data_IF_784483880653
#
_entry.id   IF_784483880653
#
_cell.length_a   1.000
_cell.length_b   1.000
_cell.length_c   1.000
_cell.angle_alpha   90.00
_cell.angle_beta   90.00
_cell.angle_gamma   90.00
#
_symmetry.space_group_name_H-M   'P 1'
#
loop_
_entity.id
_entity.type
_entity.pdbx_description
1 polymer ?
#
# COMPACT_ATOMS: atom_id res chain seq x y z
N UNK A 1 19.01 29.37 29.94
CA UNK A 1 17.92 29.05 30.48
C UNK A 1 17.84 27.43 29.76
N UNK A 2 17.74 26.31 29.34
CA UNK A 2 17.98 25.42 28.59
C UNK A 2 16.34 24.74 28.76
N UNK A 3 16.07 25.01 27.15
CA UNK A 3 14.42 24.26 26.95
C UNK A 3 14.49 22.79 27.36
N UNK A 4 14.09 22.16 28.26
CA UNK A 4 13.53 20.78 27.97
C UNK A 4 13.05 20.46 27.03
N UNK A 5 13.69 19.71 26.50
CA UNK A 5 13.08 18.76 25.14
C UNK A 5 12.18 17.81 25.41
N UNK A 6 10.98 18.03 25.12
CA UNK A 6 9.93 17.47 25.55
C UNK A 6 9.97 16.04 24.61
N UNK A 7 10.45 14.88 25.22
CA UNK A 7 10.83 13.44 24.48
C UNK A 7 9.04 13.12 24.10
N UNK A 8 9.32 13.31 22.46
CA UNK A 8 7.72 12.54 22.18
C UNK A 8 7.26 11.20 22.18
N UNK A 9 6.30 10.80 22.87
CA UNK A 9 5.67 10.13 22.94
C UNK A 9 4.98 9.34 22.42
N UNK A 10 5.34 8.59 21.61
CA UNK A 10 4.12 7.88 20.40
C UNK A 10 2.63 7.58 21.04
N UNK A 11 1.62 7.92 20.66
CA UNK A 11 0.24 7.57 21.19
C UNK A 11 0.43 5.76 21.13
N UNK A 12 -0.32 5.37 21.93
CA UNK A 12 -0.75 3.63 22.25
C UNK A 12 -1.49 3.55 20.99
N UNK A 13 -1.51 3.18 20.06
CA UNK A 13 -2.76 2.99 19.08
C UNK A 13 -3.41 1.52 19.13
N UNK A 14 -4.83 0.85 19.29
CA UNK A 14 -5.10 -0.12 19.41
C UNK A 14 -5.42 -1.37 18.37
N UNK A 15 -5.05 -2.58 18.83
CA UNK A 15 -4.88 -3.55 18.45
C UNK A 15 -6.45 -4.65 18.12
N UNK A 16 -6.72 -4.92 17.07
CA UNK A 16 -7.55 -6.38 16.97
C UNK A 16 -7.00 -7.59 18.06
N UNK A 17 -7.99 -8.30 17.62
CA UNK A 17 -7.77 -9.59 18.25
C UNK A 17 -6.63 -10.32 18.08
N UNK A 18 -6.22 -10.32 16.57
CA UNK A 18 -5.14 -10.88 16.21
C UNK A 18 -3.43 -10.25 16.50
N UNK A 19 -3.97 -8.88 16.95
CA UNK A 19 -2.69 -8.44 17.04
C UNK A 19 -2.21 -7.37 16.35
N UNK A 20 -3.11 -6.95 15.42
CA UNK A 20 -2.83 -6.11 14.72
C UNK A 20 -3.36 -4.75 14.74
N UNK A 21 -3.27 -3.86 14.38
CA UNK A 21 -3.69 -2.38 13.84
C UNK A 21 -4.88 -2.69 13.96
N UNK A 22 -6.38 -1.92 14.59
CA UNK A 22 -7.28 -1.94 14.44
C UNK A 22 -7.80 -1.65 13.30
N UNK A 23 -8.46 -2.41 12.22
CA UNK A 23 -9.24 -2.35 11.10
C UNK A 23 -10.85 -1.88 11.12
N UNK A 24 -11.12 -1.20 10.10
CA UNK A 24 -12.32 -1.26 9.86
C UNK A 24 -13.15 -1.84 8.30
N UNK A 25 -14.34 -2.28 8.86
CA UNK A 25 -14.64 -3.16 7.20
C UNK A 25 -15.68 -2.11 6.80
N UNK A 26 -15.99 -1.06 5.81
CA UNK A 26 -16.66 -0.49 5.05
C UNK A 26 -17.64 -0.83 3.72
N UNK A 27 -18.53 -1.12 4.21
CA UNK A 27 -19.78 -1.57 3.15
C UNK A 27 -20.25 -0.68 2.25
N UNK A 28 -20.73 0.47 3.19
CA UNK A 28 -20.61 1.85 2.19
C UNK A 28 -20.41 3.29 3.39
N UNK A 29 -20.77 4.20 2.34
CA UNK A 29 -20.08 5.71 2.78
C UNK A 29 -20.44 5.80 4.05
N UNK A 30 -22.01 5.54 3.96
CA UNK A 30 -22.70 6.14 5.14
C UNK A 30 -23.02 4.62 6.31
N UNK A 31 -21.94 3.91 6.30
CA UNK A 31 -22.17 2.39 7.72
C UNK A 31 -21.45 3.19 9.21
N UNK A 32 -22.13 2.48 10.05
CA UNK A 32 -21.43 2.88 11.08
C UNK A 32 -20.36 3.12 11.68
N UNK A 33 -19.80 2.06 11.17
CA UNK A 33 -17.88 2.10 11.02
C UNK A 33 -17.57 3.10 10.34
N UNK A 34 -18.02 3.74 9.48
CA UNK A 34 -17.45 5.00 8.70
C UNK A 34 -17.07 6.12 9.59
N UNK A 35 -17.94 6.30 10.68
CA UNK A 35 -17.96 7.39 11.27
C UNK A 35 -16.74 6.45 12.57
N UNK A 36 -16.78 5.48 12.98
CA UNK A 36 -15.48 5.27 14.00
C UNK A 36 -14.47 5.49 13.15
N UNK A 37 -14.20 4.90 11.84
CA UNK A 37 -12.82 4.78 11.23
C UNK A 37 -12.49 6.57 10.94
N UNK A 38 -13.65 7.77 10.84
CA UNK A 38 -13.14 9.08 10.52
C UNK A 38 -12.60 9.53 12.46
N UNK A 39 -13.49 8.84 13.03
CA UNK A 39 -12.72 9.51 14.82
C UNK A 39 -11.14 8.72 15.04
N UNK A 40 -11.08 7.77 14.71
CA UNK A 40 -9.96 7.24 14.42
C UNK A 40 -9.00 7.93 13.95
N UNK A 41 -9.01 7.90 12.46
CA UNK A 41 -8.19 9.36 11.54
C UNK A 41 -7.74 10.57 12.13
N UNK A 42 -8.83 11.03 13.15
CA UNK A 42 -8.81 12.56 13.46
C UNK A 42 -7.79 12.18 14.57
N UNK A 43 -7.93 11.13 15.67
CA UNK A 43 -6.93 10.46 16.81
C UNK A 43 -5.71 10.73 16.54
N UNK A 44 -5.41 9.56 15.33
CA UNK A 44 -4.30 8.88 14.84
C UNK A 44 -3.27 9.38 14.08
N UNK A 45 -3.65 10.09 12.84
CA UNK A 45 -3.71 10.28 11.94
C UNK A 45 -3.80 9.25 10.40
N UNK A 46 -4.08 8.59 10.88
CA UNK A 46 -4.35 6.95 9.87
C UNK A 46 -5.34 6.23 10.17
N UNK A 47 -5.75 5.12 9.19
CA UNK A 47 -6.62 4.26 9.00
C UNK A 47 -6.39 3.51 8.43
N UNK A 48 -7.00 1.79 9.21
CA UNK A 48 -6.56 0.79 8.08
C UNK A 48 -7.80 0.24 7.78
N UNK A 49 -8.43 0.11 6.27
CA UNK A 49 -9.65 -0.48 5.58
C UNK A 49 -9.13 -1.81 5.86
N UNK A 50 -9.95 -2.90 5.89
CA UNK A 50 -9.70 -4.75 5.64
C UNK A 50 -10.68 -4.39 4.66
N UNK A 51 -10.38 -5.83 3.83
CA UNK A 51 -11.31 -6.67 2.96
C UNK A 51 -11.56 -5.25 1.54
N UNK A 52 -10.96 -4.49 1.18
CA UNK A 52 -11.14 -3.54 0.67
C UNK A 52 -11.14 -4.18 -0.95
N UNK A 53 -10.14 -5.36 -0.96
CA UNK A 53 -10.63 -6.26 -2.38
C UNK A 53 -10.51 -7.48 -2.19
N UNK A 54 -11.23 -8.21 -2.55
CA UNK A 54 -11.57 -9.72 -2.22
C UNK A 54 -10.01 -10.61 -2.52
N UNK A 55 -9.75 -11.48 -2.15
CA UNK A 55 -8.79 -12.63 -2.59
C UNK A 55 -8.62 -12.25 -3.90
N UNK A 56 -9.24 -12.86 -4.72
CA UNK A 56 -9.33 -12.98 -6.04
C UNK A 56 -8.96 -11.98 -6.62
N UNK A 57 -9.62 -10.42 -6.52
CA UNK A 57 -9.09 -9.34 -7.12
C UNK A 57 -7.71 -8.98 -6.47
N UNK A 58 -7.22 -9.71 -5.28
CA UNK A 58 -5.55 -9.23 -4.89
C UNK A 58 -5.11 -9.97 -5.74
N UNK A 59 -5.41 -11.27 -6.16
CA UNK A 59 -4.31 -12.19 -6.98
C UNK A 59 -4.16 -12.03 -8.78
N UNK A 60 -5.61 -11.44 -8.81
CA UNK A 60 -5.71 -10.97 -10.31
C UNK A 60 -5.14 -9.34 -10.54
N UNK A 61 -4.80 -8.55 -9.09
CA UNK A 61 -4.09 -7.31 -9.26
C UNK A 61 -2.41 -7.87 -9.01
N UNK A 62 -2.42 -8.26 -8.79
CA UNK A 62 -0.72 -9.13 -8.07
C UNK A 62 -0.27 -9.25 -10.14
N UNK A 63 -1.16 -10.65 -10.01
CA UNK A 63 -0.45 -10.77 -12.01
C UNK A 63 -0.65 -9.34 -12.61
N UNK A 64 -1.49 -8.76 -12.94
CA UNK A 64 -1.49 -8.13 -13.80
C UNK A 64 0.24 -6.41 -13.49
N UNK A 65 0.16 -6.39 -12.50
CA UNK A 65 1.81 -5.73 -12.05
C UNK A 65 2.61 -6.65 -12.31
N UNK A 66 3.10 -7.89 -11.83
CA UNK A 66 3.99 -8.54 -12.85
C UNK A 66 4.09 -8.94 -13.87
N UNK A 67 2.68 -9.13 -15.29
CA UNK A 67 2.89 -9.00 -16.36
C UNK A 67 3.37 -7.58 -16.75
N UNK A 68 3.00 -6.45 -16.34
CA UNK A 68 3.83 -5.07 -16.47
C UNK A 68 5.46 -5.02 -16.45
N UNK A 69 5.45 -5.70 -14.99
CA UNK A 69 7.24 -5.82 -14.60
C UNK A 69 7.65 -6.29 -15.61
N UNK A 70 7.22 -7.66 -15.62
CA UNK A 70 8.21 -8.83 -17.03
C UNK A 70 8.07 -8.20 -18.25
N UNK A 71 6.83 -7.34 -18.76
CA UNK A 71 7.13 -7.21 -20.11
C UNK A 71 8.10 -6.02 -20.08
N UNK A 72 8.48 -5.26 -19.29
CA UNK A 72 9.78 -4.61 -19.19
C UNK A 72 11.24 -5.28 -19.01
N UNK A 73 11.04 -6.46 -18.53
CA UNK A 73 12.34 -7.22 -17.92
C UNK A 73 12.59 -7.82 -19.06
N UNK A 74 11.53 -8.54 -20.14
CA UNK A 74 11.89 -8.87 -21.28
C UNK A 74 12.20 -10.90 -20.69
N UNK A 75 12.04 -11.30 -19.82
CA UNK A 75 12.16 -12.46 -18.89
C UNK A 75 11.34 -12.73 -17.91
N UNK A 76 10.67 -13.40 -17.51
CA UNK A 76 9.97 -14.15 -16.62
C UNK A 76 10.68 -13.70 -15.28
N UNK A 77 10.53 -13.02 -14.39
CA UNK A 77 10.80 -13.35 -13.00
C UNK A 77 10.36 -13.23 -12.02
N UNK A 78 8.97 -13.25 -11.67
CA UNK A 78 7.98 -12.80 -10.47
C UNK A 78 8.59 -14.03 -10.07
N UNK A 79 9.38 -15.53 -10.24
CA UNK A 79 9.77 -16.28 -9.20
C UNK A 79 11.13 -16.44 -8.65
N UNK A 80 12.13 -15.44 -9.34
CA UNK A 80 12.69 -15.32 -9.17
C UNK A 80 13.38 -14.68 -7.70
N UNK A 81 13.90 -15.41 -5.95
CA UNK A 81 13.86 -15.01 -4.98
C UNK A 81 15.08 -14.18 -4.76
N UNK A 82 15.77 -14.15 -6.20
CA UNK A 82 17.09 -13.12 -6.20
C UNK A 82 16.70 -11.76 -6.82
N UNK A 83 15.74 -11.49 -7.07
CA UNK A 83 15.18 -10.64 -8.06
C UNK A 83 15.74 -8.45 -6.59
N UNK A 84 15.07 -9.10 -5.73
CA UNK A 84 15.27 -8.14 -4.60
C UNK A 84 17.08 -7.67 -4.18
N UNK A 85 17.79 -8.33 -4.98
CA UNK A 85 19.35 -8.44 -4.93
C UNK A 85 19.29 -6.62 -5.44
N UNK A 86 19.74 -5.64 -4.60
CA UNK A 86 20.38 -4.60 -5.29
C UNK A 86 20.75 -4.16 -6.48
N UNK A 87 21.97 -4.95 -6.73
CA UNK A 87 21.78 -4.68 -8.11
C UNK A 87 21.77 -5.33 -8.82
N UNK A 88 21.04 -6.41 -8.67
CA UNK A 88 20.10 -7.09 -10.18
C UNK A 88 18.52 -6.21 -9.93
N UNK A 89 17.73 -5.33 -9.22
CA UNK A 89 17.62 -4.24 -9.54
C UNK A 89 17.51 -3.16 -9.82
N UNK A 90 18.45 -2.67 -9.83
CA UNK A 90 19.29 -1.38 -10.42
C UNK A 90 19.72 -1.70 -11.90
N UNK A 91 19.90 -2.85 -11.91
CA UNK A 91 20.57 -3.11 -13.66
C UNK A 91 19.86 -3.29 -14.42
N UNK A 92 18.33 -4.01 -14.05
CA UNK A 92 17.12 -3.78 -14.84
C UNK A 92 16.00 -2.75 -15.05
N UNK A 93 16.48 -1.78 -14.92
CA UNK A 93 16.21 -0.74 -15.20
C UNK A 93 14.41 -0.64 -14.06
N UNK A 94 14.24 -1.82 -13.30
CA UNK A 94 12.90 -1.75 -12.41
C UNK A 94 12.78 -0.53 -11.32
N UNK A 95 13.73 0.03 -11.34
CA UNK A 95 13.88 1.21 -10.17
C UNK A 95 13.31 2.27 -10.82
N UNK A 96 12.90 2.61 -12.17
CA UNK A 96 12.65 3.46 -13.01
C UNK A 96 11.13 3.66 -13.07
N UNK A 97 10.24 2.05 -12.96
CA UNK A 97 8.86 2.31 -12.93
C UNK A 97 7.73 2.84 -11.92
N UNK A 98 7.95 3.54 -11.08
CA UNK A 98 7.86 4.67 -10.02
C UNK A 98 7.91 5.80 -10.37
N UNK A 99 8.91 6.16 -11.48
CA UNK A 99 9.26 7.79 -11.35
C UNK A 99 8.03 8.62 -12.48
N UNK A 100 7.54 9.42 -11.54
CA UNK A 100 6.23 10.89 -12.23
C UNK A 100 7.12 11.34 -13.31
N UNK A 101 6.76 11.14 -14.37
CA UNK A 101 7.81 11.31 -15.31
C UNK A 101 7.65 10.04 -16.93
N UNK A 102 7.10 9.16 -16.31
CA UNK A 102 7.03 7.70 -17.76
C UNK A 102 5.03 7.84 -17.62
N UNK A 103 4.59 7.46 -18.79
CA UNK A 103 2.87 7.52 -18.79
C UNK A 103 2.51 6.83 -17.33
N UNK A 104 1.57 7.32 -16.68
CA UNK A 104 0.95 6.51 -15.24
C UNK A 104 0.45 5.44 -15.29
N UNK A 105 0.79 4.26 -15.55
CA UNK A 105 0.34 2.62 -16.22
C UNK A 105 -0.39 2.10 -15.09
N UNK A 106 -0.87 3.49 -14.08
CA UNK A 106 -1.72 2.48 -12.91
C UNK A 106 -2.79 3.49 -12.97
N UNK A 107 -3.08 4.22 -14.25
CA UNK A 107 -5.01 4.73 -13.99
C UNK A 107 -5.35 4.30 -15.48
N UNK A 108 -6.67 3.83 -15.00
CA UNK A 108 -7.16 3.20 -16.28
C UNK A 108 -7.57 4.23 -17.31
N UNK A 109 -7.29 4.95 -17.86
CA UNK A 109 -7.89 5.94 -18.82
C UNK A 109 -8.86 5.88 -19.44
N UNK A 110 -9.87 6.00 -19.13
CA UNK A 110 -11.27 6.21 -19.41
C UNK A 110 -11.38 6.64 -20.92
N UNK A 111 -11.24 6.45 -21.94
CA UNK A 111 -11.42 6.61 -23.18
C UNK A 111 -12.79 7.54 -23.69
N UNK A 112 -13.46 8.55 -23.62
CA UNK A 112 -14.43 9.30 -23.69
C UNK A 112 -14.41 9.49 -25.09
#
# INVERSE_FOLDING_TARGET
MATATEKFQPPTVPRDSEGFVKSFNLSSYDCPEADDACTFFDQYGFVVIANVFTPKQCSETISDIWNVVESFAEQSIRNDENLWDAQRWRRTGHEQLGLLGNASLWTRQIHT
#
